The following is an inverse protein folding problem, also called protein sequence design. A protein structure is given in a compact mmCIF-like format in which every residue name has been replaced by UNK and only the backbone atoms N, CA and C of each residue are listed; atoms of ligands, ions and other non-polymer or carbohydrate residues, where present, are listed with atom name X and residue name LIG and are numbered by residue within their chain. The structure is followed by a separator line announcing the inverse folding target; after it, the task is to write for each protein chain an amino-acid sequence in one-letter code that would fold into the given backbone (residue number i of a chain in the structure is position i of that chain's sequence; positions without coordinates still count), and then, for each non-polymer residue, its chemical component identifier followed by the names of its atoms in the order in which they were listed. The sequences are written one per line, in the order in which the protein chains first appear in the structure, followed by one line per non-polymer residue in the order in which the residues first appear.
data_IF_518945878900
#
_entry.id   IF_518945878900
#
_cell.length_a   1.000
_cell.length_b   1.000
_cell.length_c   1.000
_cell.angle_alpha   90.00
_cell.angle_beta   90.00
_cell.angle_gamma   90.00
#
_symmetry.space_group_name_H-M   'P 1'
#
loop_
_entity.id
_entity.type
_entity.pdbx_description
1 polymer ?
#
# COMPACT_ATOMS: atom_id res chain seq x y z
N UNK A 1 12.35 -2.79 17.67
CA UNK A 1 11.11 -2.50 17.63
C UNK A 1 10.15 -3.00 17.17
N UNK A 2 9.21 -3.19 17.84
CA UNK A 2 7.66 -3.94 16.82
C UNK A 2 7.31 -3.03 16.13
N UNK A 3 6.55 -3.49 15.67
CA UNK A 3 5.37 -2.55 14.87
C UNK A 3 4.73 -1.97 15.61
N UNK A 4 3.93 -1.82 16.67
CA UNK A 4 3.26 -1.15 17.70
C UNK A 4 4.16 0.12 18.21
N UNK A 5 5.40 -0.51 18.55
CA UNK A 5 6.22 0.58 19.01
C UNK A 5 6.46 1.74 18.41
N UNK A 6 6.49 1.49 16.75
CA UNK A 6 7.05 2.29 15.82
C UNK A 6 6.10 3.47 15.80
N UNK A 7 4.63 2.70 15.39
CA UNK A 7 3.33 3.84 15.20
C UNK A 7 3.14 4.22 16.33
N UNK A 8 3.34 3.77 17.67
CA UNK A 8 3.20 4.82 18.56
C UNK A 8 3.82 6.24 18.33
N UNK A 9 5.52 5.53 18.53
CA UNK A 9 6.17 6.58 18.16
C UNK A 9 5.63 7.60 17.08
N UNK A 10 5.38 7.57 15.61
CA UNK A 10 4.84 8.06 14.74
C UNK A 10 3.70 9.02 14.82
N UNK A 11 2.77 8.66 15.79
CA UNK A 11 1.38 8.85 16.13
C UNK A 11 1.81 10.01 17.08
N UNK A 12 2.76 9.72 18.26
CA UNK A 12 3.75 10.79 18.99
C UNK A 12 3.86 11.98 19.17
N UNK A 13 3.94 12.16 16.88
CA UNK A 13 4.93 13.42 16.77
C UNK A 13 4.11 14.27 16.65
N UNK A 14 4.04 15.32 17.11
CA UNK A 14 3.25 17.14 17.38
C UNK A 14 3.90 17.55 16.02
N UNK A 15 2.83 17.72 15.31
CA UNK A 15 2.66 18.62 14.70
C UNK A 15 3.27 20.09 14.56
N UNK A 16 4.62 20.69 14.36
CA UNK A 16 4.72 22.06 14.78
C UNK A 16 3.75 23.46 14.45
N UNK A 17 3.12 23.49 15.11
CA UNK A 17 2.16 24.53 14.78
C UNK A 17 3.29 26.07 15.88
N UNK A 18 4.15 26.14 14.56
CA UNK A 18 4.90 27.54 15.35
C UNK A 18 3.87 28.73 15.21
N UNK A 19 3.61 29.23 16.40
CA UNK A 19 2.93 30.47 16.53
C UNK A 19 4.17 31.60 16.37
N UNK A 20 3.87 32.57 15.15
CA UNK A 20 4.52 33.42 15.14
C UNK A 20 4.63 34.59 16.40
N UNK A 21 5.29 35.27 16.43
CA UNK A 21 5.73 36.00 17.46
C UNK A 21 4.11 37.02 18.16
N UNK A 22 3.60 37.01 17.00
CA UNK A 22 2.13 37.56 16.95
C UNK A 22 0.87 36.79 17.68
N UNK A 23 1.19 35.22 18.18
CA UNK A 23 0.31 33.81 17.87
C UNK A 23 -0.32 34.05 16.85
N UNK A 24 0.29 34.11 15.54
CA UNK A 24 -0.27 33.65 14.41
C UNK A 24 0.01 32.15 13.89
N UNK A 25 -0.88 31.42 13.90
CA UNK A 25 0.12 30.04 12.61
C UNK A 25 1.02 30.62 11.70
N UNK A 26 2.49 30.26 12.14
CA UNK A 26 3.28 30.94 10.97
C UNK A 26 3.51 29.65 10.00
N UNK A 27 3.41 28.48 9.31
CA UNK A 27 3.63 27.92 8.33
C UNK A 27 2.93 27.83 6.76
N UNK A 28 3.44 27.89 5.98
CA UNK A 28 2.44 27.38 5.08
C UNK A 28 2.02 26.15 4.90
N UNK A 29 1.44 25.71 4.49
CA UNK A 29 1.17 24.43 4.57
C UNK A 29 1.98 23.24 4.06
N UNK A 30 2.59 23.57 3.33
CA UNK A 30 3.44 22.93 2.71
C UNK A 30 4.41 22.78 3.30
N UNK A 31 5.14 23.26 4.72
CA UNK A 31 6.21 23.76 5.37
C UNK A 31 5.79 22.80 6.48
N UNK A 32 5.21 22.52 6.93
CA UNK A 32 4.02 21.44 8.27
C UNK A 32 4.17 20.29 7.14
N UNK A 33 4.22 20.25 6.21
CA UNK A 33 3.69 18.75 5.64
C UNK A 33 5.58 18.44 5.73
N UNK A 34 6.10 18.85 5.12
CA UNK A 34 7.94 18.67 5.16
C UNK A 34 8.36 17.94 6.44
N UNK A 35 8.14 19.42 7.19
CA UNK A 35 8.78 19.08 8.96
C UNK A 35 8.23 17.76 9.44
N UNK A 36 7.19 17.45 8.90
CA UNK A 36 6.24 16.20 9.59
C UNK A 36 6.75 15.15 9.07
N UNK A 37 7.31 14.97 7.65
CA UNK A 37 8.09 14.05 7.10
C UNK A 37 9.08 13.86 7.57
N UNK A 38 9.67 14.71 7.78
CA UNK A 38 11.34 14.49 8.58
C UNK A 38 11.16 13.74 9.54
N UNK A 39 10.09 14.71 10.29
CA UNK A 39 9.99 14.04 12.15
C UNK A 39 9.70 12.32 11.55
N UNK A 40 9.29 12.14 10.76
CA UNK A 40 8.39 10.95 10.37
C UNK A 40 10.28 9.35 9.88
N UNK A 41 10.60 10.64 9.26
CA UNK A 41 12.08 9.79 8.53
C UNK A 41 12.54 9.58 9.94
N UNK A 42 13.22 10.45 10.34
CA UNK A 42 14.22 10.64 12.01
C UNK A 42 13.78 9.47 12.95
N UNK A 43 12.35 8.87 12.71
CA UNK A 43 11.80 8.09 13.94
C UNK A 43 12.09 6.73 13.24
N UNK A 44 11.52 6.34 11.37
CA UNK A 44 11.73 5.58 11.05
C UNK A 44 13.36 5.12 10.12
N UNK A 45 14.12 5.89 10.03
CA UNK A 45 15.15 5.32 9.51
C UNK A 45 16.28 4.33 10.54
N UNK A 46 16.72 4.80 12.05
CA UNK A 46 17.47 3.92 12.86
C UNK A 46 16.37 2.87 12.72
N UNK A 47 15.57 2.38 12.53
CA UNK A 47 14.85 1.11 12.82
C UNK A 47 15.07 0.37 11.59
N UNK A 48 15.50 0.50 10.25
CA UNK A 48 15.98 0.32 9.27
C UNK A 48 17.00 0.46 8.97
N UNK A 49 18.26 0.55 9.92
CA UNK A 49 19.41 0.80 9.67
C UNK A 49 20.03 2.09 8.96
N UNK A 50 19.30 2.93 9.58
CA UNK A 50 19.76 4.12 8.71
C UNK A 50 19.42 4.33 7.07
N UNK A 51 19.05 4.01 6.26
CA UNK A 51 18.64 3.99 4.81
C UNK A 51 17.92 4.80 4.51
N UNK A 52 18.01 5.25 3.80
CA UNK A 52 16.65 5.98 3.19
C UNK A 52 15.54 5.84 3.53
N UNK A 53 14.86 6.71 3.86
CA UNK A 53 13.59 6.37 4.28
C UNK A 53 12.77 8.02 3.54
N UNK A 54 11.66 7.36 2.65
CA UNK A 54 10.66 8.28 2.67
C UNK A 54 8.94 7.76 2.99
N UNK A 55 8.31 8.68 4.07
CA UNK A 55 7.28 8.76 4.75
C UNK A 55 6.08 8.91 4.13
N UNK A 56 5.30 8.88 3.40
CA UNK A 56 3.91 8.94 2.51
C UNK A 56 3.03 9.91 3.42
N UNK A 57 2.61 8.86 4.74
CA UNK A 57 1.49 9.12 5.35
C UNK A 57 2.07 8.93 6.94
N UNK A 58 1.33 8.98 7.78
CA UNK A 58 1.67 8.57 9.12
C UNK A 58 1.58 6.73 9.11
N UNK A 59 0.99 6.04 8.51
CA UNK A 59 0.93 4.56 8.40
C UNK A 59 1.87 3.77 7.32
N UNK A 60 2.20 4.73 6.57
CA UNK A 60 2.90 4.26 5.50
C UNK A 60 4.67 4.92 4.65
N UNK A 61 5.24 4.14 4.25
CA UNK A 61 6.45 4.31 3.97
C UNK A 61 7.75 3.75 3.36
N UNK A 62 8.30 4.24 2.76
CA UNK A 62 9.52 3.53 1.67
C UNK A 62 10.58 3.22 1.82
N UNK A 63 11.48 2.19 1.97
CA UNK A 63 13.04 2.06 2.65
C UNK A 63 13.55 1.64 0.88
N UNK A 64 14.87 2.68 0.71
CA UNK A 64 15.14 2.73 -0.48
C UNK A 64 16.20 1.54 -0.09
N UNK A 65 16.64 0.36 -0.60
CA UNK A 65 17.37 -0.60 -0.73
C UNK A 65 18.43 -0.62 -1.91
N UNK A 66 20.07 -1.03 -1.46
CA UNK A 66 21.79 -0.34 -2.69
C UNK A 66 21.10 -2.18 -3.60
N UNK A 67 20.31 -3.54 -3.05
CA UNK A 67 20.20 -4.44 -4.19
C UNK A 67 19.51 -5.11 -3.70
N UNK A 68 18.81 -6.10 -4.44
CA UNK A 68 17.72 -7.05 -4.29
C UNK A 68 17.50 -7.81 -2.86
N UNK A 69 19.30 -8.71 -2.36
CA UNK A 69 19.19 -9.00 -1.29
C UNK A 69 18.78 -7.93 0.03
N UNK A 70 19.68 -6.65 -0.25
CA UNK A 70 19.15 -5.72 0.88
C UNK A 70 17.76 -5.93 0.86
N UNK A 71 17.38 -5.34 -0.24
CA UNK A 71 15.31 -5.49 0.07
C UNK A 71 14.85 -6.55 0.36
N UNK A 72 15.22 -7.70 0.10
CA UNK A 72 14.29 -8.54 1.05
C UNK A 72 14.94 -8.78 2.46
N UNK A 73 16.18 -8.45 3.01
CA UNK A 73 16.65 -8.30 4.19
C UNK A 73 15.37 -7.12 5.21
N UNK A 74 15.57 -6.04 4.52
CA UNK A 74 14.21 -5.00 4.91
C UNK A 74 12.73 -5.61 4.99
N UNK A 75 12.80 -5.75 3.89
CA UNK A 75 11.09 -6.80 3.82
C UNK A 75 10.92 -8.01 5.18
N UNK A 76 11.67 -8.64 5.34
CA UNK A 76 12.45 -9.96 5.93
C UNK A 76 11.68 -8.96 7.27
N UNK A 77 12.61 -7.74 7.69
CA UNK A 77 12.54 -7.32 8.67
C UNK A 77 11.15 -6.40 9.69
N UNK A 78 10.44 -6.43 8.33
CA UNK A 78 9.15 -5.18 8.70
C UNK A 78 8.16 -6.51 8.87
N UNK A 79 8.21 -7.79 7.86
CA UNK A 79 7.11 -8.82 8.41
C UNK A 79 7.88 -9.23 10.07
N UNK A 80 8.90 -9.53 10.40
CA UNK A 80 9.29 -9.98 11.80
C UNK A 80 8.77 -9.04 12.44
N UNK A 81 8.51 -7.74 12.77
CA UNK A 81 7.98 -6.62 13.25
C UNK A 81 6.86 -6.49 13.65
N UNK A 82 6.15 -7.42 12.35
CA UNK A 82 4.63 -7.64 12.29
C UNK A 82 3.83 -6.73 11.15
N UNK A 83 4.89 -5.99 10.18
CA UNK A 83 3.77 -5.52 9.13
C UNK A 83 3.29 -6.85 7.84
N UNK A 84 2.58 -6.86 7.64
CA UNK A 84 1.63 -7.56 6.27
C UNK A 84 1.56 -6.85 4.82
N UNK A 85 1.39 -6.12 5.02
CA UNK A 85 1.82 -5.06 3.47
C UNK A 85 2.48 -4.61 3.27
N UNK A 86 3.51 -5.76 3.14
CA UNK A 86 5.04 -5.39 2.53
C UNK A 86 5.38 -5.22 0.85
N UNK A 87 5.84 -5.07 0.09
CA UNK A 87 6.33 -5.39 -1.36
C UNK A 87 7.60 -4.53 -2.03
N UNK A 88 8.21 -5.20 -2.66
CA UNK A 88 9.72 -4.75 -3.50
C UNK A 88 9.03 -3.89 -4.49
N UNK A 89 9.56 -3.47 -4.96
CA UNK A 89 9.54 -2.56 -6.52
C UNK A 89 10.96 -1.93 -7.06
N UNK A 90 11.16 -1.68 -8.10
CA UNK A 90 11.86 -0.86 -8.45
C UNK A 90 11.33 0.75 -8.59
N UNK A 91 12.02 1.43 -8.06
CA UNK A 91 11.74 2.98 -7.82
C UNK A 91 11.69 3.67 -8.85
N UNK A 92 10.97 5.06 -9.63
CA UNK A 92 10.96 5.43 -10.32
C UNK A 92 11.98 6.88 -9.79
N UNK A 93 12.26 7.97 -10.53
CA UNK A 93 12.64 9.39 -10.81
C UNK A 93 12.25 9.81 -11.69
N UNK A 94 12.11 11.02 -11.93
CA UNK A 94 11.99 12.16 -12.97
C UNK A 94 13.13 12.05 -14.15
N UNK A 95 12.75 11.55 -15.33
CA UNK A 95 13.51 11.57 -16.37
C UNK A 95 14.28 12.85 -16.28
N UNK A 96 15.55 13.21 -16.17
CA UNK A 96 16.18 14.65 -16.11
C UNK A 96 16.17 14.86 -17.82
N UNK A 97 15.97 13.85 -18.73
CA UNK A 97 15.81 15.28 -20.14
C UNK A 97 14.39 14.28 -20.85
N UNK A 98 13.22 14.31 -20.02
CA UNK A 98 12.05 14.15 -20.54
C UNK A 98 11.13 14.81 -19.39
N UNK A 99 10.45 15.92 -19.63
CA UNK A 99 9.86 16.43 -18.28
C UNK A 99 8.78 15.83 -17.79
N UNK A 100 7.96 14.72 -18.37
CA UNK A 100 7.09 14.25 -18.38
C UNK A 100 7.08 12.46 -18.10
N UNK A 101 8.84 12.18 -18.58
CA UNK A 101 9.21 10.74 -18.36
C UNK A 101 9.55 10.72 -17.25
N UNK A 102 9.87 9.05 -16.50
CA UNK A 102 10.34 8.53 -15.59
C UNK A 102 11.60 7.46 -15.78
N UNK A 103 12.15 7.45 -15.13
CA UNK A 103 13.18 6.49 -15.28
C UNK A 103 13.73 5.85 -14.20
N UNK A 104 14.23 4.47 -14.00
CA UNK A 104 14.38 3.86 -12.96
C UNK A 104 15.19 4.40 -12.13
N UNK A 105 15.14 4.10 -10.87
CA UNK A 105 15.93 5.17 -9.82
C UNK A 105 17.61 4.59 -9.72
N UNK A 106 18.59 5.74 -10.85
CA UNK A 106 20.10 5.01 -10.75
C UNK A 106 20.70 5.02 -9.05
N UNK A 107 20.47 5.42 -8.42
CA UNK A 107 20.93 5.64 -6.61
C UNK A 107 20.48 4.26 -6.02
N UNK A 108 18.81 3.91 -6.15
CA UNK A 108 18.52 3.19 -5.57
C UNK A 108 17.91 1.97 -6.54
N UNK A 109 18.13 1.19 -6.87
CA UNK A 109 17.57 0.21 -7.99
C UNK A 109 16.17 -0.46 -7.19
N UNK A 110 16.08 -0.86 -5.74
CA UNK A 110 15.28 -1.65 -5.28
C UNK A 110 14.68 -0.20 -4.04
N UNK A 111 13.21 -0.62 -3.58
CA UNK A 111 12.74 -0.15 -2.55
C UNK A 111 11.53 -1.19 -1.48
N UNK A 112 11.25 -1.12 -0.83
CA UNK A 112 10.81 -1.62 -0.42
C UNK A 112 9.22 -1.12 0.25
N UNK A 113 7.95 -1.29 -0.09
CA UNK A 113 6.99 -0.24 0.76
C UNK A 113 6.45 -1.05 2.06
N UNK A 114 6.09 -0.45 2.63
CA UNK A 114 5.56 -0.75 4.18
C UNK A 114 4.12 -0.27 4.59
N UNK A 115 3.79 -0.51 5.19
CA UNK A 115 2.08 0.01 5.68
C UNK A 115 2.11 -1.07 6.86
N UNK A 116 1.29 -0.10 7.05
CA UNK A 116 0.49 -0.40 8.76
C UNK A 116 -0.73 -1.07 8.62
N UNK A 117 -1.59 -0.83 7.68
CA UNK A 117 -2.55 -0.84 7.44
C UNK A 117 -2.64 -2.60 6.84
N UNK A 118 -3.62 -3.22 7.01
CA UNK A 118 -3.83 -4.84 6.25
C UNK A 118 -4.97 -4.50 5.28
N UNK A 119 -6.46 -3.63 6.10
CA UNK A 119 -7.48 -3.72 5.38
C UNK A 119 -7.71 -1.73 5.80
N UNK A 120 -8.00 -1.34 4.24
CA UNK A 120 -9.05 -0.27 4.15
C UNK A 120 -10.31 -0.14 3.46
N UNK A 121 -11.43 0.32 4.33
CA UNK A 121 -12.69 0.76 3.81
C UNK A 121 -12.97 1.56 3.57
N UNK A 122 -13.37 2.52 2.43
CA UNK A 122 -13.85 3.75 2.37
C UNK A 122 -14.92 3.88 2.32
N UNK A 123 -15.99 2.59 2.14
CA UNK A 123 -17.43 2.47 2.15
C UNK A 123 -17.65 1.64 2.89
N UNK A 124 -18.67 2.08 3.66
CA UNK A 124 -19.77 0.95 4.37
C UNK A 124 -20.84 0.30 3.28
N UNK A 125 -20.66 0.50 1.71
CA UNK A 125 -21.13 -0.45 1.30
C UNK A 125 -20.96 -2.07 1.22
N UNK A 126 -21.69 -2.56 2.02
CA UNK A 126 -20.98 -4.20 2.69
C UNK A 126 -21.72 -5.28 1.55
N UNK A 127 -22.54 -4.84 1.10
CA UNK A 127 -23.26 -5.83 -0.19
C UNK A 127 -21.93 -6.56 -1.18
N UNK A 128 -20.84 -5.98 -1.96
CA UNK A 128 -20.63 -6.36 -2.70
C UNK A 128 -19.47 -7.34 -2.25
N UNK A 129 -18.70 -6.54 -0.72
CA UNK A 129 -17.74 -7.51 0.03
C UNK A 129 -18.23 -8.77 0.75
N UNK A 130 -19.66 -9.06 0.72
CA UNK A 130 -20.57 -10.15 0.84
C UNK A 130 -20.53 -11.15 0.41
N UNK A 131 -20.46 -10.63 -1.01
CA UNK A 131 -20.47 -11.73 -2.06
C UNK A 131 -18.77 -12.72 -2.41
N UNK A 132 -18.21 -11.65 -1.46
CA UNK A 132 -16.67 -12.84 -1.60
C UNK A 132 -16.35 -12.72 -0.70
N UNK A 133 -16.68 -12.51 0.35
CA UNK A 133 -16.40 -12.54 1.77
C UNK A 133 -15.71 -14.10 2.21
N UNK A 134 -16.42 -15.06 1.42
CA UNK A 134 -16.26 -15.95 2.06
C UNK A 134 -15.48 -16.67 1.67
N UNK A 135 -14.62 -16.65 0.24
CA UNK A 135 -13.22 -16.26 -0.48
C UNK A 135 -12.22 -16.10 -0.03
N UNK A 136 -12.90 -14.58 0.50
CA UNK A 136 -11.27 -13.56 1.22
C UNK A 136 -11.29 -14.73 2.66
N UNK A 137 -11.92 -15.31 3.26
CA UNK A 137 -11.47 -15.44 4.67
C UNK A 137 -11.12 -17.32 4.46
N UNK A 138 -11.34 -17.51 3.49
CA UNK A 138 -10.43 -18.97 3.02
C UNK A 138 -8.71 -18.43 2.69
N UNK A 139 -8.82 -17.54 2.17
CA UNK A 139 -7.32 -16.87 2.26
C UNK A 139 -6.50 -15.62 2.52
N UNK A 140 -7.44 -15.36 3.81
CA UNK A 140 -7.24 -14.42 4.91
C UNK A 140 -5.87 -14.42 5.06
N UNK A 141 -5.22 -15.54 6.21
CA UNK A 141 -3.77 -15.78 6.47
C UNK A 141 -3.11 -15.47 5.12
N UNK A 142 -3.09 -15.63 4.02
CA UNK A 142 -2.12 -15.16 2.55
C UNK A 142 -2.40 -13.69 2.05
N UNK A 143 -3.68 -12.67 2.73
CA UNK A 143 -3.58 -11.80 2.18
C UNK A 143 -2.94 -10.76 2.72
N UNK A 144 -2.35 -9.92 2.11
CA UNK A 144 -1.35 -8.58 2.56
C UNK A 144 -2.01 -7.69 2.66
N UNK A 145 -2.93 -6.90 1.75
CA UNK A 145 -3.98 -6.26 1.81
C UNK A 145 -5.61 -6.57 1.00
N UNK A 146 -5.99 -5.64 1.41
CA UNK A 146 -7.65 -5.52 1.36
C UNK A 146 -8.21 -3.70 1.16
N UNK A 147 -8.01 -3.58 -0.57
CA UNK A 147 -9.04 -2.35 -0.40
C UNK A 147 -9.96 -1.97 -1.05
N UNK A 148 -11.13 -1.79 -0.54
CA UNK A 148 -12.66 -1.90 -0.53
C UNK A 148 -13.04 -0.19 -0.33
N UNK A 149 -13.50 0.54 -1.96
CA UNK A 149 -14.64 1.72 -2.16
C UNK A 149 -15.46 1.28 -3.28
N UNK A 150 -16.73 1.57 -2.80
CA UNK A 150 -18.10 1.60 -3.90
C UNK A 150 -17.81 0.25 -4.66
N UNK A 151 -17.73 0.05 -5.76
CA UNK A 151 -18.34 -0.96 -6.77
C UNK A 151 -16.55 -1.48 -6.84
N UNK A 152 -15.49 -1.11 -6.31
CA UNK A 152 -14.13 -1.76 -6.49
C UNK A 152 -13.86 -2.57 -5.28
N UNK A 153 -13.21 -4.15 -5.49
CA UNK A 153 -12.58 -3.95 -4.53
C UNK A 153 -10.92 -4.90 -4.82
N UNK A 154 -10.12 -4.58 -4.25
CA UNK A 154 -8.90 -5.07 -4.52
C UNK A 154 -8.20 -5.71 -3.70
N UNK A 155 -7.55 -6.67 -3.99
CA UNK A 155 -7.23 -8.13 -2.97
C UNK A 155 -5.81 -8.07 -3.45
N UNK A 156 -4.61 -8.11 -2.35
CA UNK A 156 -3.58 -8.32 -2.91
C UNK A 156 -2.80 -9.28 -2.04
N UNK A 157 -2.08 -9.68 -2.94
CA UNK A 157 -0.95 -11.00 -2.55
C UNK A 157 0.42 -10.79 -2.60
N UNK A 158 1.09 -11.56 -1.64
CA UNK A 158 2.67 -11.66 -1.93
C UNK A 158 3.18 -13.20 -2.66
N UNK A 159 2.15 -13.43 -3.06
CA UNK A 159 2.19 -15.03 -4.08
C UNK A 159 1.54 -15.13 -5.01
N UNK A 160 2.11 -14.85 -6.62
CA UNK A 160 1.17 -15.26 -7.94
C UNK A 160 0.76 -15.74 -7.95
N UNK A 161 0.90 -17.53 -7.63
CA UNK A 161 -0.18 -18.29 -8.07
C UNK A 161 -1.01 -18.38 -7.69
N UNK A 162 -1.03 -17.69 -5.92
CA UNK A 162 -2.52 -17.65 -5.16
C UNK A 162 -3.32 -16.43 -5.83
N UNK A 163 -2.85 -15.22 -5.89
CA UNK A 163 -3.32 -14.23 -6.89
C UNK A 163 -3.99 -14.72 -7.81
N UNK A 164 -3.98 -15.77 -8.95
CA UNK A 164 -4.26 -16.16 -10.14
C UNK A 164 -4.98 -17.02 -9.66
N UNK A 165 -5.08 -17.85 -8.35
CA UNK A 165 -5.97 -18.78 -8.61
C UNK A 165 -7.23 -18.48 -7.79
N UNK A 166 -6.59 -17.07 -7.29
CA UNK A 166 -8.27 -16.47 -6.52
C UNK A 166 -8.69 -15.98 -7.37
N UNK A 167 -8.02 -15.51 -8.59
CA UNK A 167 -8.75 -14.42 -9.87
C UNK A 167 -9.84 -15.45 -10.75
N UNK A 168 -9.18 -16.56 -10.63
CA UNK A 168 -10.06 -17.97 -11.24
C UNK A 168 -11.21 -18.73 -10.51
N UNK A 169 -11.01 -17.84 -9.48
CA UNK A 169 -12.39 -18.61 -8.58
C UNK A 169 -13.36 -17.56 -8.70
N UNK A 170 -13.00 -16.15 -8.22
CA UNK A 170 -13.45 -14.87 -8.58
C UNK A 170 -14.03 -14.79 -10.11
N UNK A 171 -13.54 -15.23 -11.13
CA UNK A 171 -14.06 -15.28 -12.25
C UNK A 171 -15.11 -16.24 -13.04
N UNK A 172 -15.15 -17.46 -12.14
CA UNK A 172 -15.95 -18.61 -12.21
C UNK A 172 -17.23 -18.57 -11.26
N UNK A 173 -17.08 -17.78 -9.72
CA UNK A 173 -18.33 -16.98 -9.38
C UNK A 173 -18.60 -15.77 -10.39
N UNK A 174 -18.37 -14.89 -11.24
CA UNK A 174 -19.12 -13.90 -11.75
C UNK A 174 -20.00 -14.48 -12.87
N UNK A 175 -18.89 -15.43 -13.59
CA UNK A 175 -19.53 -16.02 -15.32
C UNK A 175 -20.47 -17.10 -14.47
N UNK A 176 -21.08 -17.58 -13.28
CA UNK A 176 -22.04 -18.45 -13.18
C UNK A 176 -23.24 -17.51 -12.86
N UNK A 177 -23.23 -16.28 -12.69
CA UNK A 177 -24.24 -15.46 -12.26
C UNK A 177 -24.72 -14.20 -13.53
N UNK A 178 -23.91 -14.92 -14.31
CA UNK A 178 -23.66 -13.64 -15.65
C UNK A 178 -24.98 -13.00 -16.06
N UNK A 179 -25.85 -13.93 -16.07
CA UNK A 179 -27.19 -14.06 -16.64
C UNK A 179 -27.87 -13.06 -15.95
N UNK A 180 -28.33 -13.19 -14.14
CA UNK A 180 -28.49 -12.28 -13.07
C UNK A 180 -28.31 -10.81 -12.89
N UNK A 181 -26.76 -10.46 -13.53
CA UNK A 181 -25.77 -9.31 -13.54
C UNK A 181 -26.81 -8.55 -14.72
N UNK A 182 -26.45 -8.96 -15.89
CA UNK A 182 -27.14 -8.80 -17.10
C UNK A 182 -28.30 -8.52 -16.94
N UNK A 183 -29.44 -9.07 -15.89
CA UNK A 183 -30.83 -8.45 -16.21
C UNK A 183 -30.88 -7.51 -15.66
N UNK A 184 -30.02 -7.38 -14.80
CA UNK A 184 -29.63 -5.80 -13.69
C UNK A 184 -29.25 -4.87 -14.71
N UNK A 185 -28.29 -5.18 -15.69
CA UNK A 185 -27.48 -4.03 -16.50
C UNK A 185 -26.20 -3.88 -15.51
N UNK A 186 -25.66 -5.01 -15.21
CA UNK A 186 -24.90 -4.87 -14.15
C UNK A 186 -23.46 -5.58 -15.11
N UNK A 187 -22.38 -5.23 -15.34
CA UNK A 187 -20.98 -5.91 -15.42
C UNK A 187 -20.00 -6.38 -14.79
N UNK A 188 -18.82 -7.15 -14.58
CA UNK A 188 -17.69 -6.94 -13.86
C UNK A 188 -16.72 -7.03 -14.95
N UNK A 189 -15.38 -6.56 -14.72
CA UNK A 189 -14.26 -6.41 -14.61
C UNK A 189 -13.43 -6.73 -13.56
N UNK A 190 -12.36 -7.55 -13.86
CA UNK A 190 -11.64 -8.27 -13.35
C UNK A 190 -10.08 -8.30 -13.93
N UNK A 191 -9.07 -8.00 -13.04
CA UNK A 191 -7.42 -8.07 -13.58
C UNK A 191 -6.44 -8.57 -12.25
N UNK A 192 -5.60 -8.83 -12.68
CA UNK A 192 -4.44 -9.34 -12.07
C UNK A 192 -3.10 -8.46 -12.36
N UNK A 193 -2.95 -7.83 -10.99
CA UNK A 193 -2.02 -6.42 -11.81
C UNK A 193 -1.12 -6.88 -10.70
N UNK A 194 0.70 -6.93 -11.59
CA UNK A 194 1.71 -6.97 -10.20
C UNK A 194 2.18 -5.62 -10.60
N UNK A 195 1.98 -5.58 -8.79
CA UNK A 195 2.58 -3.96 -7.92
C UNK A 195 3.67 -3.80 -7.64
N UNK A 196 4.53 -4.81 -7.82
CA UNK A 196 5.89 -4.86 -7.65
C UNK A 196 6.31 -6.39 -8.20
N UNK A 197 7.79 -6.58 -7.19
CA UNK A 197 8.61 -8.12 -7.94
C UNK A 197 8.18 -9.08 -6.90
N UNK A 198 7.62 -8.84 -5.75
CA UNK A 198 6.72 -9.68 -4.65
C UNK A 198 5.30 -9.76 -4.82
N UNK A 199 4.61 -8.86 -5.26
CA UNK A 199 3.22 -8.55 -5.21
C UNK A 199 2.61 -8.58 -6.46
N UNK A 200 1.01 -9.15 -6.41
CA UNK A 200 -0.01 -9.05 -7.49
C UNK A 200 -1.04 -8.61 -6.37
N UNK A 201 -2.13 -7.46 -7.14
CA UNK A 201 -3.36 -7.63 -6.85
C UNK A 201 -4.35 -7.73 -7.59
N UNK A 202 -5.36 -8.55 -7.35
CA UNK A 202 -6.76 -9.06 -7.64
C UNK A 202 -7.58 -8.02 -7.76
N UNK A 203 -8.27 -7.41 -8.76
CA UNK A 203 -8.46 -5.93 -8.77
C UNK A 203 -10.39 -6.19 -9.55
N UNK A 204 -10.83 -6.12 -8.65
CA UNK A 204 -12.53 -6.71 -9.09
C UNK A 204 -13.33 -5.16 -8.95
N UNK A 205 -13.89 -5.14 -10.42
CA UNK A 205 -14.90 -3.97 -10.35
C UNK A 205 -16.64 -4.01 -10.89
N UNK A 206 -17.04 -3.79 -10.69
CA UNK A 206 -18.39 -3.77 -11.00
C UNK A 206 -18.90 -2.63 -11.61
N UNK A 207 -19.38 -2.37 -12.71
CA UNK A 207 -19.78 -1.31 -13.55
C UNK A 207 -21.13 -1.41 -13.30
N UNK A 208 -22.19 -0.23 -13.75
CA UNK A 208 -23.44 -0.20 -14.38
C UNK A 208 -23.62 0.70 -15.29
#
# INVERSE_FOLDING_TARGET
MNRGQLQEKIASLIYPSELNENGELKPDFESILDASEKMRVDVISPVFNHRLVTSLFDNEFVVYCSDREDAKNVQMQAISMGYKNTYTFVPKVRDPNNSEGSIDDPEHPFAVFICDKEISKLTNDSHFYNLISDFIEVCQERITYIYIAYKHICISFGDEKLATIFSEKVQTLFTTFKSELDNVGLSFELETIPRGIDHWTVSIKINA
#
